data_IF_841003070330
#
_entry.id   IF_841003070330
#
_cell.length_a   1.000
_cell.length_b   1.000
_cell.length_c   1.000
_cell.angle_alpha   90.00
_cell.angle_beta   90.00
_cell.angle_gamma   90.00
#
_symmetry.space_group_name_H-M   'P 1'
#
loop_
_entity.id
_entity.type
_entity.pdbx_description
1 polymer ?
#
# COMPACT_ATOMS: atom_id res chain seq x y z
N UNK A 1 -12.59 7.04 -1.61
CA UNK A 1 -11.00 6.79 -1.59
C UNK A 1 -10.95 5.50 -1.46
N UNK A 2 -9.67 5.07 -1.97
CA UNK A 2 -9.31 3.97 -1.85
C UNK A 2 -7.55 3.82 -1.33
N UNK A 3 -7.50 2.46 -0.48
CA UNK A 3 -6.48 2.27 0.51
C UNK A 3 -5.27 1.27 -0.35
N UNK A 4 -4.33 1.53 -1.01
CA UNK A 4 -3.66 0.49 -1.27
C UNK A 4 -2.46 0.06 -0.45
N UNK A 5 -2.20 -1.13 -0.03
CA UNK A 5 -1.86 -1.93 0.79
C UNK A 5 -0.30 -2.51 0.05
N UNK A 6 0.97 -2.20 0.39
CA UNK A 6 1.97 -2.99 -0.81
C UNK A 6 3.11 -3.03 0.37
N UNK A 7 3.84 -4.24 -0.08
CA UNK A 7 5.72 -4.66 0.43
C UNK A 7 6.56 -3.54 0.11
N UNK A 8 6.77 -3.12 1.41
CA UNK A 8 8.12 -2.51 1.46
C UNK A 8 9.44 -3.31 0.93
N UNK A 9 10.75 -2.62 0.42
CA UNK A 9 11.73 -3.72 0.22
C UNK A 9 12.59 -3.95 1.57
N UNK A 10 11.96 -3.56 2.97
CA UNK A 10 12.50 -4.58 3.87
C UNK A 10 11.94 -5.80 4.20
N UNK A 11 10.76 -5.75 3.14
CA UNK A 11 9.91 -7.19 3.96
C UNK A 11 8.52 -7.29 4.23
N UNK A 12 8.26 -5.53 5.21
CA UNK A 12 7.20 -5.48 5.78
C UNK A 12 6.05 -4.75 4.95
N UNK A 13 5.05 -4.47 5.45
CA UNK A 13 3.68 -4.35 4.62
C UNK A 13 3.71 -2.63 5.28
N UNK A 14 2.96 -1.95 4.44
CA UNK A 14 2.36 -0.27 4.61
C UNK A 14 1.01 -0.60 3.91
N UNK A 15 0.76 0.78 4.34
CA UNK A 15 -0.63 1.53 3.16
C UNK A 15 -0.92 2.60 2.51
N UNK A 16 -1.18 3.04 2.08
CA UNK A 16 -1.63 4.13 1.86
C UNK A 16 -2.75 5.07 0.98
N UNK A 17 -3.70 5.96 1.74
CA UNK A 17 -4.55 6.28 1.18
C UNK A 17 -4.41 7.26 -0.13
N UNK A 18 -5.43 6.93 -0.55
CA UNK A 18 -5.33 7.59 -2.06
C UNK A 18 -7.26 8.75 -2.23
N UNK A 19 -6.41 9.78 -1.92
CA UNK A 19 -7.69 10.69 -1.52
C UNK A 19 -7.78 11.86 -2.44
N UNK A 20 -8.85 12.59 -2.93
CA UNK A 20 -8.98 13.36 -3.82
C UNK A 20 -7.87 14.58 -3.33
N UNK A 21 -7.63 14.41 -2.89
CA UNK A 21 -6.59 16.10 -2.12
C UNK A 21 -5.06 15.76 -1.79
N UNK A 22 -4.59 14.18 -2.48
CA UNK A 22 -3.43 13.95 -2.27
C UNK A 22 -3.45 12.25 -1.40
N UNK A 23 -2.41 11.60 -1.23
CA UNK A 23 -1.77 10.48 -1.03
C UNK A 23 -1.38 10.68 0.60
N UNK A 24 -1.90 9.87 1.48
CA UNK A 24 -1.57 9.82 2.59
C UNK A 24 -0.97 8.56 2.61
N UNK A 25 0.63 8.18 3.23
CA UNK A 25 1.09 7.17 3.51
C UNK A 25 1.01 6.70 5.02
N UNK A 26 0.99 5.35 5.78
CA UNK A 26 0.79 4.93 6.76
C UNK A 26 2.30 4.91 7.14
N UNK A 27 2.79 5.25 8.52
CA UNK A 27 4.39 5.07 9.03
C UNK A 27 4.13 3.82 9.44
N UNK A 28 3.28 2.59 9.49
CA UNK A 28 2.98 1.24 10.33
C UNK A 28 4.23 0.42 9.35
N UNK A 29 5.00 -0.06 10.07
CA UNK A 29 5.90 -1.30 9.21
C UNK A 29 5.11 -2.55 9.82
N UNK A 30 4.47 -3.46 9.08
CA UNK A 30 3.45 -4.08 9.63
C UNK A 30 4.21 -5.29 8.82
N UNK A 31 4.34 -6.76 9.71
CA UNK A 31 4.53 -7.87 9.33
C UNK A 31 4.62 -8.74 8.20
N UNK A 32 2.97 -8.85 8.16
CA UNK A 32 2.33 -9.44 7.61
C UNK A 32 1.37 -8.38 6.51
N UNK A 33 0.80 -8.59 5.18
CA UNK A 33 0.02 -8.48 4.55
C UNK A 33 -1.77 -8.24 5.20
N UNK A 34 -1.96 -9.46 5.79
CA UNK A 34 -3.56 -9.34 6.53
C UNK A 34 -2.95 -8.23 7.94
N UNK A 35 -2.01 -8.04 8.35
CA UNK A 35 -1.78 -6.90 9.59
C UNK A 35 -2.24 -5.63 8.76
N UNK A 36 -1.60 -5.35 7.81
CA UNK A 36 -1.70 -4.07 6.89
C UNK A 36 -2.88 -3.75 6.76
N UNK A 37 -3.84 -5.00 5.70
CA UNK A 37 -5.00 -4.76 5.67
C UNK A 37 -5.84 -4.36 6.67
N UNK A 38 -5.62 -5.37 7.68
CA UNK A 38 -6.50 -4.83 9.20
C UNK A 38 -6.56 -3.49 9.85
N UNK A 39 -5.01 -2.90 9.62
CA UNK A 39 -4.92 -1.63 10.61
C UNK A 39 -5.81 -0.58 9.36
N UNK A 40 -5.86 -0.89 8.08
CA UNK A 40 -5.87 0.07 6.90
C UNK A 40 -7.82 -0.31 7.40
N UNK A 41 -8.42 -1.00 7.40
CA UNK A 41 -9.57 -1.04 7.50
C UNK A 41 -10.09 -0.52 8.73
N UNK A 42 -9.35 -0.40 9.91
CA UNK A 42 -9.62 -0.18 11.12
C UNK A 42 -9.14 1.71 10.94
N UNK A 43 -8.66 1.78 10.53
CA UNK A 43 -8.25 3.49 10.04
C UNK A 43 -9.12 4.33 9.28
N UNK A 44 -9.63 3.51 7.81
CA UNK A 44 -10.60 4.12 7.02
C UNK A 44 -11.27 3.04 7.32
N UNK A 45 -12.40 2.99 8.08
CA UNK A 45 -13.74 2.25 7.99
C UNK A 45 -14.07 2.79 6.92
N UNK A 46 -15.15 1.51 6.19
CA UNK A 46 -15.87 1.64 4.78
C UNK A 46 -15.11 2.55 3.62
N UNK A 47 -13.63 2.54 3.59
CA UNK A 47 -13.12 2.94 2.37
C UNK A 47 -12.78 0.81 1.56
N UNK A 48 -12.45 1.37 0.41
CA UNK A 48 -12.17 -0.28 -0.40
C UNK A 48 -10.81 0.12 0.02
N UNK A 49 -10.25 -1.43 0.45
CA UNK A 49 -8.78 -1.51 0.61
C UNK A 49 -8.65 -2.70 -0.95
N UNK A 50 -7.16 -2.42 -1.38
CA UNK A 50 -6.79 -3.42 -2.89
C UNK A 50 -5.09 -3.13 -2.15
N UNK A 51 -4.90 -4.92 -2.34
CA UNK A 51 -3.30 -5.08 -2.34
C UNK A 51 -2.71 -4.74 -3.62
N UNK A 52 -1.61 -4.07 -3.62
CA UNK A 52 -0.80 -4.07 -4.96
C UNK A 52 0.39 -5.25 -4.78
N UNK A 53 0.49 -5.90 -4.89
CA UNK A 53 1.24 -6.90 -5.60
C UNK A 53 3.27 -5.71 -5.94
N UNK A 54 4.30 -5.91 -5.67
CA UNK A 54 5.40 -4.82 -5.83
C UNK A 54 5.42 -5.00 -7.51
N UNK A 55 4.79 -4.28 -8.13
CA UNK A 55 4.90 -4.33 -9.50
C UNK A 55 5.72 -2.77 -9.91
N UNK A 56 6.60 -2.91 -10.07
CA UNK A 56 7.39 -1.65 -10.65
C UNK A 56 6.99 0.06 -10.56
N UNK A 57 7.90 0.43 -9.56
CA UNK A 57 7.36 1.78 -9.40
C UNK A 57 6.38 2.43 -10.60
N UNK A 58 5.76 3.31 -10.54
CA UNK A 58 5.26 4.28 -11.73
C UNK A 58 6.07 5.37 -12.10
N UNK A 59 7.11 5.62 -11.50
CA UNK A 59 7.88 6.72 -11.95
C UNK A 59 9.32 6.13 -12.60
N UNK A 60 9.48 4.91 -12.49
CA UNK A 60 10.47 3.90 -13.78
C UNK A 60 10.29 3.44 -14.10
N UNK A 61 9.50 3.32 -15.38
CA UNK A 61 9.04 2.39 -16.35
C UNK A 61 10.31 2.24 -17.37
N UNK A 62 10.95 1.33 -16.50
CA UNK A 62 12.03 -0.51 -16.56
C UNK A 62 11.73 -1.51 -16.46
N UNK A 63 10.94 -2.05 -17.45
CA UNK A 63 10.99 -3.37 -17.60
C UNK A 63 12.45 -4.08 -17.41
N UNK A 64 13.17 -4.81 -16.60
CA UNK A 64 14.66 -5.13 -16.88
C UNK A 64 14.02 -6.50 -16.87
N UNK A 65 13.76 -6.64 -18.33
CA UNK A 65 13.89 -8.29 -18.90
C UNK A 65 14.86 -9.00 -18.72
N UNK A 66 15.30 -10.02 -18.26
CA UNK A 66 16.42 -11.04 -17.87
C UNK A 66 15.62 -12.63 -19.06
#
# INVERSE_FOLDING_TARGET
MMIEVFQLTDGHWSFRRIALLGVEEDAGHYPTRDEAVTAASLKYPGESVSTVEATTDPATGKLRSD
#
